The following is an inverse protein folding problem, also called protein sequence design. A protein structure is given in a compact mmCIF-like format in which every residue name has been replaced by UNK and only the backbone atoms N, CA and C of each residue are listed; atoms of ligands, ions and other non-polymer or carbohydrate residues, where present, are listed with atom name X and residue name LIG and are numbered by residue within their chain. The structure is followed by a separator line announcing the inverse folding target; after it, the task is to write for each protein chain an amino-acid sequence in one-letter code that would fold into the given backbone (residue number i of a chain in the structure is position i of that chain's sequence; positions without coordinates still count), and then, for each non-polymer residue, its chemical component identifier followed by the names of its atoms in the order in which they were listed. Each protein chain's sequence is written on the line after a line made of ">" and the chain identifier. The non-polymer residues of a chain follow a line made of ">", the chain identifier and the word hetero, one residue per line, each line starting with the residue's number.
data_IF_331382356359
#
_entry.id   IF_331382356359
#
_cell.length_a   1.000
_cell.length_b   1.000
_cell.length_c   1.000
_cell.angle_alpha   90.00
_cell.angle_beta   90.00
_cell.angle_gamma   90.00
#
_symmetry.space_group_name_H-M   'P 1'
#
loop_
_entity.id
_entity.type
_entity.pdbx_description
1 polymer ?
#
# COMPACT_ATOMS: atom_id res chain seq x y z
N UNK A 1 6.62 -1.36 -24.27
CA UNK A 1 5.31 -0.96 -24.22
C UNK A 1 5.40 -0.71 -22.50
N UNK A 2 4.73 0.49 -21.84
CA UNK A 2 4.99 1.91 -22.51
C UNK A 2 5.36 2.50 -21.05
N UNK A 3 6.05 3.83 -21.56
CA UNK A 3 5.03 4.76 -21.59
C UNK A 3 4.52 5.81 -20.65
N UNK A 4 5.01 5.58 -19.46
CA UNK A 4 4.82 6.30 -18.29
C UNK A 4 5.90 7.04 -18.38
N UNK A 5 6.14 8.74 -17.99
CA UNK A 5 7.36 9.66 -17.67
C UNK A 5 7.63 8.80 -16.36
N UNK A 6 8.94 8.97 -16.40
CA UNK A 6 9.89 8.18 -15.26
C UNK A 6 9.45 9.26 -13.96
N UNK A 7 8.41 10.21 -13.44
CA UNK A 7 7.78 10.20 -12.18
C UNK A 7 8.46 9.40 -11.58
N UNK A 8 9.73 9.99 -10.61
CA UNK A 8 10.28 9.13 -9.58
C UNK A 8 9.49 8.37 -8.97
N UNK A 9 9.75 6.67 -8.74
CA UNK A 9 8.48 5.95 -8.03
C UNK A 9 8.36 6.41 -6.71
N UNK A 10 7.16 7.17 -6.30
CA UNK A 10 6.65 7.46 -5.25
C UNK A 10 7.32 7.15 -3.60
N UNK A 11 7.91 7.71 -3.33
CA UNK A 11 8.54 7.16 -1.91
C UNK A 11 7.83 7.18 -0.57
N UNK A 12 6.97 7.31 -0.45
CA UNK A 12 5.47 7.00 0.18
C UNK A 12 4.50 6.50 -0.39
N UNK A 13 3.61 5.22 -0.26
CA UNK A 13 2.40 5.03 -0.12
C UNK A 13 1.17 4.78 0.81
N UNK A 14 0.09 5.19 1.27
CA UNK A 14 -0.69 4.99 2.18
C UNK A 14 -2.00 4.07 1.72
N UNK A 15 -1.89 2.61 1.74
CA UNK A 15 -3.55 2.48 1.36
C UNK A 15 -4.24 2.29 2.61
N UNK A 16 -5.64 2.97 1.94
CA UNK A 16 -6.48 2.93 2.74
C UNK A 16 -7.83 2.33 2.65
N UNK A 17 -8.43 1.75 3.63
CA UNK A 17 -9.96 1.16 3.61
C UNK A 17 -10.98 1.52 4.54
N UNK A 18 -12.17 0.78 4.55
CA UNK A 18 -13.27 1.11 5.75
C UNK A 18 -12.61 1.00 7.06
N UNK A 19 -11.93 -0.38 7.09
CA UNK A 19 -11.95 -1.00 8.53
C UNK A 19 -10.20 -1.14 8.87
N UNK A 20 -9.21 -1.12 7.57
CA UNK A 20 -7.75 -1.99 7.98
C UNK A 20 -7.99 -3.31 8.08
N UNK A 21 -8.80 -4.09 7.49
CA UNK A 21 -8.54 -5.20 8.16
C UNK A 21 -8.03 -6.55 6.85
N UNK A 22 -8.93 -6.08 5.79
CA UNK A 22 -8.61 -7.69 4.26
C UNK A 22 -7.59 -6.73 3.45
N UNK A 23 -8.70 -5.82 2.77
CA UNK A 23 -8.17 -5.24 1.59
C UNK A 23 -6.81 -4.31 1.19
N UNK A 24 -6.66 -3.05 2.62
CA UNK A 24 -5.58 -2.60 2.85
C UNK A 24 -4.53 -2.94 3.22
N UNK A 25 -4.66 -3.86 4.32
CA UNK A 25 -3.27 -4.84 4.80
C UNK A 25 -2.75 -5.46 3.07
N UNK A 26 -3.60 -6.30 3.00
CA UNK A 26 -3.18 -6.92 1.65
C UNK A 26 -2.35 -6.20 0.53
N UNK A 27 -2.78 -5.24 0.06
CA UNK A 27 -2.65 -4.44 -0.46
C UNK A 27 -0.72 -3.73 -0.27
N UNK A 28 -0.88 -3.27 1.45
CA UNK A 28 -0.11 -2.86 1.78
C UNK A 28 1.46 -3.90 1.62
N UNK A 29 1.21 -5.49 1.67
CA UNK A 29 2.00 -6.39 2.08
C UNK A 29 2.18 -7.07 0.29
N UNK A 30 1.72 -6.52 -0.12
CA UNK A 30 1.72 -7.20 -2.13
C UNK A 30 2.82 -5.97 -2.29
N UNK A 31 2.31 -4.66 -1.93
CA UNK A 31 3.35 -3.77 -2.18
C UNK A 31 4.81 -3.35 -1.91
N UNK A 32 4.76 -4.08 -0.94
CA UNK A 32 6.03 -4.58 0.13
C UNK A 32 6.97 -5.51 -0.62
N UNK A 33 6.20 -6.29 -1.65
CA UNK A 33 7.14 -7.25 -2.16
C UNK A 33 7.51 -7.01 -3.51
N UNK A 34 6.26 -6.04 -4.13
CA UNK A 34 6.68 -5.31 -5.62
C UNK A 34 7.38 -4.25 -5.56
N UNK A 35 7.44 -3.35 -4.39
CA UNK A 35 8.53 -1.93 -5.17
C UNK A 35 9.47 -2.41 -4.11
N UNK A 36 10.27 -1.28 -4.72
CA UNK A 36 12.06 -0.97 -3.90
C UNK A 36 11.30 -0.77 -2.51
N UNK A 37 12.69 -1.40 -1.46
CA UNK A 37 12.74 -1.21 -0.03
C UNK A 37 12.71 0.18 0.11
N UNK A 38 13.13 1.52 -0.83
CA UNK A 38 13.17 2.82 -0.83
C UNK A 38 11.87 3.26 -0.38
N UNK A 39 11.05 2.60 -1.05
CA UNK A 39 9.32 3.03 -1.02
C UNK A 39 8.82 2.40 0.38
N UNK A 40 8.13 3.74 1.29
CA UNK A 40 7.86 3.43 2.24
C UNK A 40 6.10 3.28 2.07
N UNK A 41 5.81 1.98 2.65
CA UNK A 41 4.14 1.51 2.48
C UNK A 41 3.50 1.38 3.67
N UNK A 42 2.64 1.91 3.89
CA UNK A 42 1.50 1.79 5.19
C UNK A 42 0.18 1.53 4.79
N UNK A 43 -0.78 0.72 5.65
CA UNK A 43 -2.39 1.03 5.30
C UNK A 43 -3.01 1.65 6.65
N UNK A 44 -3.91 2.12 6.52
CA UNK A 44 -5.06 2.92 7.33
C UNK A 44 -6.63 2.00 7.01
N UNK A 45 -7.22 2.36 7.90
CA UNK A 45 -8.87 2.29 8.09
C UNK A 45 -9.27 3.75 9.11
N UNK A 46 -10.50 3.99 7.64
CA UNK A 46 -11.53 4.69 8.63
C UNK A 46 -12.05 4.69 9.61
N UNK A 47 -12.02 3.85 10.33
CA UNK A 47 -12.28 3.28 11.33
C UNK A 47 -11.29 2.01 11.57
N UNK A 48 -10.86 1.63 13.22
CA UNK A 48 -10.10 0.01 13.43
C UNK A 48 -11.08 -0.70 13.22
N UNK A 49 -10.33 -1.78 12.41
CA UNK A 49 -10.90 -3.14 12.80
C UNK A 49 -9.52 -4.20 12.84
N UNK A 50 -9.69 -5.09 13.11
CA UNK A 50 -9.19 -6.46 13.77
C UNK A 50 -8.62 -7.24 11.88
N UNK A 51 -7.46 -7.19 11.95
CA UNK A 51 -6.54 -8.00 10.90
C UNK A 51 -7.50 -9.54 10.64
N UNK A 52 -7.59 -9.17 9.05
CA UNK A 52 -7.50 -11.00 9.28
C UNK A 52 -6.46 -11.82 9.40
N UNK A 53 -6.93 -12.62 9.53
CA UNK A 53 -5.37 -13.88 9.81
C UNK A 53 -5.24 -14.12 8.52
#
# INVERSE_FOLDING_TARGET
>A
MAGVVLAALPHSILFVCGMNAVRSPMAEQLARRMLPATTFVASAGVRSGERDP
#
